data_IF_425110459704
#
_entry.id   IF_425110459704
#
_cell.length_a   1.000
_cell.length_b   1.000
_cell.length_c   1.000
_cell.angle_alpha   90.00
_cell.angle_beta   90.00
_cell.angle_gamma   90.00
#
_symmetry.space_group_name_H-M   'P 1'
#
loop_
_entity.id
_entity.type
_entity.pdbx_description
1 polymer ?
#
# COMPACT_ATOMS: atom_id res chain seq x y z
N UNK A 1 -4.34 -7.82 3.72
CA UNK A 1 -5.06 -9.47 5.23
C UNK A 1 -3.44 -9.37 5.81
N UNK A 2 -3.52 -8.50 7.36
CA UNK A 2 -2.41 -8.89 8.22
C UNK A 2 -2.16 -10.12 8.75
N UNK A 3 -0.74 -10.49 9.00
CA UNK A 3 -0.68 -11.86 9.40
C UNK A 3 -1.40 -11.80 10.61
N UNK A 4 -1.62 -11.04 11.33
CA UNK A 4 -2.37 -11.46 12.63
C UNK A 4 -3.66 -11.71 12.56
N UNK A 5 -4.41 -11.42 11.57
CA UNK A 5 -5.55 -11.19 11.04
C UNK A 5 -5.97 -12.71 10.25
N UNK A 6 -4.73 -13.17 9.63
CA UNK A 6 -5.04 -14.12 9.02
C UNK A 6 -4.60 -15.69 10.29
N UNK A 7 -3.71 -15.05 11.37
CA UNK A 7 -3.58 -15.89 12.07
C UNK A 7 -4.62 -16.55 13.20
N UNK A 8 -5.70 -15.59 13.26
CA UNK A 8 -6.87 -15.16 13.88
C UNK A 8 -7.96 -15.73 13.08
N UNK A 9 -8.02 -15.74 11.85
CA UNK A 9 -9.05 -16.65 11.34
C UNK A 9 -8.40 -18.30 11.21
N UNK A 10 -7.29 -18.29 11.07
CA UNK A 10 -6.93 -19.95 11.15
C UNK A 10 -7.41 -20.78 12.52
N UNK A 11 -7.11 -19.46 13.99
CA UNK A 11 -7.39 -20.00 14.96
C UNK A 11 -9.10 -20.82 15.37
N UNK A 12 -9.85 -19.71 14.37
CA UNK A 12 -11.36 -19.89 14.46
C UNK A 12 -11.52 -21.31 13.92
N UNK A 13 -10.90 -21.33 12.64
CA UNK A 13 -11.05 -22.16 11.66
C UNK A 13 -11.14 -23.71 12.92
N UNK A 14 -10.27 -23.68 12.94
CA UNK A 14 -9.14 -24.78 14.32
C UNK A 14 -10.47 -25.36 15.18
N UNK A 15 -10.66 -24.30 15.76
CA UNK A 15 -11.89 -24.28 16.75
C UNK A 15 -13.15 -24.95 16.43
N UNK A 16 -13.61 -24.16 15.05
CA UNK A 16 -15.21 -25.13 14.76
C UNK A 16 -14.94 -26.27 14.31
N UNK A 17 -13.69 -26.35 13.53
CA UNK A 17 -13.33 -27.78 12.90
C UNK A 17 -12.80 -29.37 13.18
N UNK A 18 -12.54 -28.61 14.54
CA UNK A 18 -11.82 -30.18 15.33
C UNK A 18 -13.10 -30.75 16.12
N UNK A 19 -12.70 -32.56 15.87
CA UNK A 19 -13.27 -33.45 16.55
C UNK A 19 -12.21 -33.58 18.12
N UNK A 20 -11.31 -33.16 18.21
CA UNK A 20 -10.81 -33.36 19.26
C UNK A 20 -10.62 -32.40 20.24
N UNK A 21 -10.69 -32.06 21.52
CA UNK A 21 -10.49 -31.06 21.76
C UNK A 21 -9.80 -29.41 21.42
N UNK A 22 -10.34 -28.51 21.15
CA UNK A 22 -9.83 -27.84 20.06
C UNK A 22 -8.60 -26.84 20.82
N UNK A 23 -8.53 -26.78 22.22
CA UNK A 23 -7.48 -26.09 22.97
C UNK A 23 -6.69 -26.97 22.87
N UNK A 24 -6.56 -28.01 23.02
CA UNK A 24 -4.93 -28.98 22.55
C UNK A 24 -4.74 -28.96 21.40
N UNK A 25 -5.15 -28.73 20.36
CA UNK A 25 -5.55 -28.26 18.73
C UNK A 25 -4.66 -27.18 18.62
N UNK A 26 -4.93 -26.33 19.58
CA UNK A 26 -4.28 -24.91 19.32
C UNK A 26 -3.02 -24.34 19.73
N UNK A 27 -2.80 -25.12 21.23
CA UNK A 27 -1.46 -25.54 21.44
C UNK A 27 -0.78 -26.29 20.52
N UNK A 28 -0.83 -27.30 20.03
CA UNK A 28 0.17 -27.48 19.15
C UNK A 28 0.49 -26.81 18.01
N UNK A 29 2.16 -26.48 18.16
CA UNK A 29 2.61 -25.64 16.96
C UNK A 29 2.97 -26.65 15.55
N UNK A 30 2.54 -27.85 15.40
CA UNK A 30 2.58 -28.23 14.20
C UNK A 30 1.08 -27.87 13.58
N UNK A 31 -0.10 -27.48 14.39
CA UNK A 31 -1.25 -27.97 14.24
C UNK A 31 -1.20 -25.96 14.32
N UNK A 32 -1.11 -25.20 15.23
CA UNK A 32 -1.60 -23.76 14.84
C UNK A 32 0.55 -23.45 15.31
N UNK A 33 0.34 -22.42 14.37
CA UNK A 33 2.08 -22.16 13.99
C UNK A 33 2.19 -20.84 15.42
N UNK A 34 3.63 -21.09 15.73
CA UNK A 34 3.58 -19.35 16.90
C UNK A 34 3.72 -18.49 16.05
N UNK A 35 3.14 -16.91 16.92
CA UNK A 35 3.04 -15.47 16.28
C UNK A 35 4.90 -16.06 15.42
N UNK A 36 5.83 -15.94 15.97
CA UNK A 36 6.86 -15.61 15.82
C UNK A 36 7.09 -16.46 14.30
N UNK A 37 6.72 -17.77 14.07
CA UNK A 37 6.77 -18.43 12.48
C UNK A 37 5.75 -17.77 11.54
N UNK A 38 4.69 -17.21 11.82
CA UNK A 38 4.01 -16.68 10.83
C UNK A 38 4.82 -15.13 10.86
N UNK A 39 4.93 -14.41 11.78
CA UNK A 39 5.82 -12.98 11.80
C UNK A 39 6.81 -13.36 10.42
N UNK A 40 7.65 -14.93 10.93
CA UNK A 40 8.34 -15.07 10.10
C UNK A 40 8.88 -15.41 8.59
N UNK A 41 7.30 -16.12 8.33
CA UNK A 41 7.10 -16.16 7.39
C UNK A 41 6.42 -15.15 6.06
N UNK A 42 5.64 -13.87 7.25
CA UNK A 42 5.10 -12.43 6.59
C UNK A 42 6.41 -11.85 6.39
N UNK A 43 7.48 -11.60 6.89
CA UNK A 43 7.94 -11.20 6.53
C UNK A 43 9.00 -11.28 5.47
N UNK A 44 9.26 -12.85 5.27
CA UNK A 44 10.26 -13.25 4.13
C UNK A 44 9.26 -12.72 2.44
N UNK A 45 7.77 -13.82 3.03
CA UNK A 45 7.04 -13.21 1.70
C UNK A 45 7.48 -12.04 1.34
N UNK A 46 7.00 -10.77 2.39
CA UNK A 46 7.07 -9.42 2.26
C UNK A 46 8.47 -9.13 1.56
N UNK A 47 9.64 -9.28 2.36
CA UNK A 47 10.55 -8.64 1.36
C UNK A 47 11.17 -9.47 0.14
N UNK A 48 10.56 -10.25 -0.30
CA UNK A 48 10.56 -11.09 -1.22
C UNK A 48 9.44 -9.66 -2.52
N UNK A 49 8.40 -9.49 -2.29
CA UNK A 49 7.42 -9.11 -3.03
C UNK A 49 7.61 -7.17 -2.86
N UNK A 50 7.89 -6.88 -2.09
CA UNK A 50 8.31 -5.38 -1.32
C UNK A 50 9.21 -4.97 -1.06
N UNK A 51 10.27 -5.67 -0.77
CA UNK A 51 11.85 -5.35 -0.75
C UNK A 51 12.04 -4.90 0.79
N UNK A 52 13.28 -4.31 0.81
CA UNK A 52 13.56 -4.02 2.44
C UNK A 52 12.73 -2.22 2.32
N UNK A 53 12.36 -2.07 3.91
CA UNK A 53 11.82 -1.12 4.90
C UNK A 53 12.78 -0.15 4.05
N UNK A 54 14.27 0.10 3.87
CA UNK A 54 14.94 1.13 3.46
C UNK A 54 15.03 1.88 2.74
N UNK A 55 15.34 3.32 2.88
CA UNK A 55 14.59 4.33 2.30
C UNK A 55 15.27 4.28 0.77
N UNK A 56 16.57 3.94 0.58
CA UNK A 56 17.16 3.47 -0.38
C UNK A 56 16.73 2.56 -1.77
N UNK A 57 15.91 1.35 -1.40
CA UNK A 57 15.30 0.24 -2.15
C UNK A 57 13.54 1.24 -2.45
N UNK A 58 13.46 1.92 -1.94
CA UNK A 58 12.32 2.63 -2.03
C UNK A 58 12.32 3.29 -3.88
N UNK A 59 13.19 3.95 -4.41
CA UNK A 59 13.82 4.65 -5.36
C UNK A 59 13.61 3.61 -6.47
N UNK A 60 14.07 2.41 -5.98
CA UNK A 60 14.43 1.78 -7.11
C UNK A 60 13.62 0.95 -7.32
N UNK A 61 12.52 0.14 -6.26
CA UNK A 61 11.18 -0.25 -6.54
C UNK A 61 9.99 0.89 -7.30
N UNK A 62 10.33 2.15 -7.13
CA UNK A 62 9.71 3.25 -7.78
C UNK A 62 9.71 3.18 -9.10
N UNK A 63 11.18 3.36 -9.44
CA UNK A 63 11.80 3.02 -11.16
C UNK A 63 11.10 1.78 -11.63
N UNK A 64 11.19 0.50 -10.86
CA UNK A 64 10.70 -0.69 -11.92
C UNK A 64 9.54 -0.45 -11.77
N UNK A 65 8.41 -0.15 -10.73
CA UNK A 65 7.49 -0.06 -11.42
C UNK A 65 6.69 1.36 -12.58
N UNK A 66 7.67 2.32 -12.30
CA UNK A 66 7.84 3.29 -13.77
C UNK A 66 7.48 2.30 -15.02
N UNK A 67 8.65 1.10 -15.20
CA UNK A 67 8.34 0.85 -16.37
C UNK A 67 7.75 -0.48 -16.34
N UNK A 68 7.04 -0.31 -15.69
CA UNK A 68 5.73 -1.43 -15.54
C UNK A 68 4.90 -0.48 -16.09
N UNK A 69 4.40 0.60 -15.58
CA UNK A 69 3.62 1.44 -15.84
C UNK A 69 3.01 1.94 -16.68
N UNK A 70 4.29 2.50 -17.26
CA UNK A 70 4.62 2.93 -19.03
C UNK A 70 4.03 1.71 -19.79
N UNK A 71 4.25 0.24 -19.42
CA UNK A 71 4.09 -0.22 -20.87
C UNK A 71 2.07 -0.34 -20.58
N UNK A 72 1.95 0.07 -19.39
CA UNK A 72 -0.23 0.10 -19.60
C UNK A 72 -0.41 1.57 -19.94
N UNK A 73 0.60 2.61 -20.27
CA UNK A 73 -0.04 3.73 -20.82
C UNK A 73 -0.11 4.36 -19.40
N UNK A 74 0.49 4.28 -18.35
CA UNK A 74 -0.09 5.05 -17.09
C UNK A 74 1.58 6.02 -16.77
N UNK A 75 1.38 6.77 -16.86
CA UNK A 75 2.57 7.89 -16.73
C UNK A 75 2.82 8.16 -14.87
N UNK A 76 4.15 7.76 -14.72
CA UNK A 76 4.36 7.74 -13.07
C UNK A 76 5.38 8.90 -13.21
N UNK A 77 5.53 9.53 -12.76
CA UNK A 77 6.49 10.87 -12.19
C UNK A 77 7.39 10.77 -11.29
N UNK A 78 8.32 10.47 -10.99
CA UNK A 78 8.91 10.51 -9.55
C UNK A 78 10.21 11.83 -9.03
N UNK A 79 9.91 12.48 -8.31
CA UNK A 79 10.96 13.26 -7.87
C UNK A 79 11.69 12.73 -7.01
N UNK A 80 12.89 12.48 -6.42
CA UNK A 80 13.53 11.65 -5.38
C UNK A 80 13.92 12.39 -4.25
N UNK A 81 13.78 14.09 -4.06
CA UNK A 81 14.55 15.12 -3.00
C UNK A 81 13.44 16.33 -2.86
N UNK A 82 12.65 16.14 -2.15
CA UNK A 82 11.76 15.01 -0.95
C UNK A 82 11.16 14.17 -2.03
N UNK A 83 10.94 12.58 -1.67
CA UNK A 83 10.42 11.84 -2.70
C UNK A 83 8.97 12.48 -2.74
N UNK A 84 8.49 12.75 -4.36
CA UNK A 84 7.23 12.35 -4.43
C UNK A 84 6.96 11.84 -5.37
N UNK A 85 5.97 11.09 -5.68
CA UNK A 85 5.24 10.02 -6.98
C UNK A 85 3.79 10.88 -7.25
N UNK A 86 3.84 11.06 -8.37
CA UNK A 86 2.91 11.37 -9.27
C UNK A 86 2.41 10.38 -10.30
N UNK A 87 1.20 9.84 -9.94
CA UNK A 87 0.53 8.83 -11.17
C UNK A 87 -0.76 9.80 -11.93
N UNK A 88 -0.70 9.07 -13.27
CA UNK A 88 -1.49 9.68 -13.90
C UNK A 88 -2.40 8.26 -14.98
N UNK A 89 -3.21 7.93 -14.64
CA UNK A 89 -3.62 6.38 -15.37
C UNK A 89 -4.32 7.05 -16.58
N UNK A 90 -4.49 5.94 -17.65
CA UNK A 90 -5.00 6.41 -19.16
C UNK A 90 -6.42 7.13 -19.17
N UNK A 91 -7.59 6.59 -17.84
CA UNK A 91 -8.61 6.92 -17.68
C UNK A 91 -8.28 8.25 -17.21
N UNK A 92 -7.32 8.45 -16.11
CA UNK A 92 -7.13 10.20 -15.76
C UNK A 92 -7.05 10.97 -17.22
N UNK A 93 -5.93 10.42 -17.75
CA UNK A 93 -5.45 11.57 -18.87
C UNK A 93 -7.03 11.89 -19.98
N UNK A 94 -7.46 11.01 -20.22
CA UNK A 94 -9.30 11.06 -20.64
C UNK A 94 -9.57 12.45 -20.11
N UNK A 95 -9.94 12.12 -18.89
CA UNK A 95 -10.59 13.45 -17.96
C UNK A 95 -9.98 14.66 -18.50
N UNK A 96 -8.51 14.47 -18.71
CA UNK A 96 -7.97 15.92 -18.73
C UNK A 96 -7.91 16.56 -20.47
N UNK A 97 -8.43 15.35 -21.28
CA UNK A 97 -9.20 16.05 -22.70
C UNK A 97 -10.22 16.41 -22.65
N UNK A 98 -11.16 16.74 -21.57
CA UNK A 98 -12.49 16.97 -21.63
C UNK A 98 -12.09 18.78 -20.98
N UNK A 99 -13.22 19.82 -21.22
CA UNK A 99 -12.59 20.49 -20.49
C UNK A 99 -12.94 21.16 -19.26
N UNK A 100 -13.41 20.50 -18.46
CA UNK A 100 -13.69 20.17 -17.31
C UNK A 100 -12.82 21.09 -16.17
N UNK A 101 -11.92 19.94 -16.99
CA UNK A 101 -10.08 20.60 -15.56
C UNK A 101 -9.97 22.51 -15.25
N UNK A 102 -10.69 22.74 -16.25
CA UNK A 102 -10.55 24.12 -15.73
C UNK A 102 -11.49 24.75 -15.29
N UNK A 103 -12.56 24.19 -14.65
CA UNK A 103 -13.77 24.09 -13.81
C UNK A 103 -13.31 24.66 -12.46
N UNK A 104 -13.64 23.56 -11.85
CA UNK A 104 -13.64 23.04 -10.11
C UNK A 104 -12.36 21.91 -10.16
N UNK A 105 -11.85 21.98 -9.37
CA UNK A 105 -10.99 21.13 -8.80
C UNK A 105 -10.89 20.60 -6.80
N UNK A 106 -11.34 19.46 -7.01
CA UNK A 106 -11.53 18.92 -5.23
C UNK A 106 -9.56 18.02 -4.98
N UNK A 107 -9.49 18.51 -3.88
CA UNK A 107 -8.14 17.94 -3.44
C UNK A 107 -8.48 17.75 -2.18
N UNK A 108 -8.48 16.24 -2.10
CA UNK A 108 -8.18 15.24 -0.76
C UNK A 108 -6.81 14.56 -0.37
N UNK A 109 -6.97 14.60 0.85
CA UNK A 109 -5.52 14.48 1.12
C UNK A 109 -5.66 13.68 2.52
N UNK A 110 -5.23 11.84 2.25
CA UNK A 110 -5.17 10.89 3.03
C UNK A 110 -3.41 11.20 3.73
N UNK A 111 -3.61 11.05 5.13
CA UNK A 111 -1.92 11.02 5.31
C UNK A 111 -1.76 9.47 6.40
N UNK A 112 -1.20 8.74 6.25
CA UNK A 112 -0.80 7.41 6.52
C UNK A 112 0.18 7.11 8.06
N UNK A 113 -0.34 7.11 9.32
CA UNK A 113 0.86 7.10 10.39
C UNK A 113 1.89 5.61 10.31
N UNK A 114 2.22 5.51 9.25
CA UNK A 114 3.15 4.18 8.96
C UNK A 114 4.77 4.82 8.57
N UNK A 115 5.63 3.87 9.10
CA UNK A 115 6.74 4.13 9.39
C UNK A 115 7.09 4.93 8.18
N UNK A 116 6.77 4.98 6.84
CA UNK A 116 7.00 5.56 5.86
C UNK A 116 6.24 6.94 6.17
N UNK A 117 5.67 7.36 6.78
CA UNK A 117 4.94 8.26 7.31
C UNK A 117 4.45 8.98 5.78
N UNK A 118 3.54 8.04 4.96
CA UNK A 118 2.86 8.32 3.51
C UNK A 118 1.92 9.40 3.74
N UNK A 119 2.05 10.38 2.54
CA UNK A 119 0.60 11.30 2.27
C UNK A 119 0.00 10.94 1.13
N UNK A 120 -0.78 10.43 0.69
CA UNK A 120 -2.13 10.89 -0.26
C UNK A 120 -2.48 11.27 -0.70
N UNK A 121 -2.34 12.28 -1.72
CA UNK A 121 -3.46 13.35 -2.32
C UNK A 121 -3.64 13.19 -3.40
N UNK A 122 -5.41 12.78 -3.32
CA UNK A 122 -5.89 12.35 -4.77
C UNK A 122 -6.58 13.84 -5.07
N UNK A 123 -6.44 14.28 -6.47
CA UNK A 123 -7.15 15.45 -7.22
C UNK A 123 -8.21 15.14 -8.53
N UNK A 124 -9.20 15.65 -7.95
CA UNK A 124 -10.35 14.84 -8.85
C UNK A 124 -10.97 16.62 -9.70
N UNK A 125 -11.98 16.57 -10.31
CA UNK A 125 -12.18 17.49 -10.92
C UNK A 125 -13.70 17.34 -11.13
N UNK A 126 -14.76 18.17 -11.18
CA UNK A 126 -16.58 18.30 -10.30
C UNK A 126 -16.97 17.61 -12.04
N UNK A 127 -17.94 16.62 -11.74
CA UNK A 127 -18.61 16.90 -13.19
C UNK A 127 -19.98 16.82 -12.96
N UNK A 128 -20.88 16.55 -14.12
CA UNK A 128 -22.48 16.46 -13.88
C UNK A 128 -22.69 15.11 -13.48
N UNK A 129 -21.92 14.49 -13.11
CA UNK A 129 -21.99 12.83 -12.93
C UNK A 129 -21.11 12.57 -11.08
N UNK A 130 -20.90 13.54 -10.76
CA UNK A 130 -19.78 13.53 -9.96
C UNK A 130 -18.06 13.92 -9.64
N UNK A 131 -17.63 13.25 -8.82
CA UNK A 131 -15.79 13.57 -9.11
C UNK A 131 -15.10 12.53 -10.00
N UNK A 132 -14.09 13.70 -10.56
CA UNK A 132 -13.50 12.24 -11.76
C UNK A 132 -12.16 12.55 -11.18
N UNK A 133 -11.45 11.69 -11.08
CA UNK A 133 -10.11 11.51 -10.56
C UNK A 133 -8.92 12.21 -11.56
N UNK A 134 -8.46 12.80 -11.27
CA UNK A 134 -7.00 13.39 -12.58
C UNK A 134 -5.69 13.10 -12.16
N UNK A 135 -5.45 13.26 -10.95
CA UNK A 135 -4.01 12.33 -10.55
C UNK A 135 -4.15 12.48 -9.00
N UNK A 136 -2.87 11.22 -9.13
CA UNK A 136 -2.51 10.47 -7.48
C UNK A 136 -1.65 11.50 -7.39
N UNK A 137 -1.14 11.99 -6.26
CA UNK A 137 0.33 12.40 -5.67
C UNK A 137 0.33 11.37 -4.45
N UNK A 138 1.67 11.11 -4.07
CA UNK A 138 1.96 10.45 -3.14
C UNK A 138 3.42 11.36 -2.52
N UNK A 139 3.38 11.46 -1.36
CA UNK A 139 4.66 12.13 -0.65
C UNK A 139 5.12 11.47 0.54
N UNK A 140 6.58 10.99 -0.10
CA UNK A 140 7.07 9.76 1.82
C UNK A 140 7.41 10.83 2.10
N UNK A 141 7.55 11.12 3.42
CA UNK A 141 8.33 11.82 4.93
C UNK A 141 9.12 10.47 4.88
N UNK A 142 10.23 10.39 4.74
CA UNK A 142 11.22 9.82 4.76
C UNK A 142 11.76 10.64 5.97
N UNK A 143 11.50 9.81 7.75
CA UNK A 143 12.04 10.70 8.64
C UNK A 143 13.79 10.21 9.16
N UNK A 144 14.39 11.22 7.90
CA UNK A 144 15.70 11.22 8.37
C UNK A 144 15.96 11.74 10.41
N UNK A 145 16.04 11.03 10.89
CA UNK A 145 16.53 10.89 12.36
C UNK A 145 15.54 10.88 13.34
N UNK A 146 15.65 9.61 14.24
CA UNK A 146 15.67 9.47 15.63
C UNK A 146 14.07 10.04 16.27
N UNK A 147 13.60 8.76 16.55
CA UNK A 147 12.86 9.05 17.99
C UNK A 147 12.83 7.34 17.96
N UNK A 148 14.03 7.15 18.90
CA UNK A 148 14.17 5.87 19.88
C UNK A 148 13.29 6.43 21.40
N UNK A 149 12.27 5.49 21.09
CA UNK A 149 11.60 5.10 22.26
C UNK A 149 11.16 3.62 22.77
#
# INVERSE_FOLDING_TARGET
>A
MIAAAAKSYHEFSIMENCEEDAYVALANAQRNPLDRQVSHLYEQWRLKNYGSRDSNNLIDILKRKQTELQALNSNLCIKENPIICVLVTPIMQRVYMTELVNEMIFIDTSGSCDQTNTCITFIFVASKVGALPICIINRYYVAFGTYRY
#
